data_IF_194924021483
#
_entry.id   IF_194924021483
#
_cell.length_a   1.000
_cell.length_b   1.000
_cell.length_c   1.000
_cell.angle_alpha   90.00
_cell.angle_beta   90.00
_cell.angle_gamma   90.00
#
_symmetry.space_group_name_H-M   'P 1'
#
loop_
_entity.id
_entity.type
_entity.pdbx_description
1 polymer ?
#
# COMPACT_ATOMS: atom_id res chain seq x y z
N UNK A 1 -23.21 -13.59 -16.93
CA UNK A 1 -22.60 -12.14 -16.45
C UNK A 1 -21.10 -12.10 -16.60
N UNK A 2 -20.26 -13.24 -15.61
CA UNK A 2 -19.12 -13.27 -15.57
C UNK A 2 -18.03 -13.58 -16.35
N UNK A 3 -18.90 -14.25 -17.56
CA UNK A 3 -17.66 -14.35 -18.87
C UNK A 3 -17.39 -12.95 -19.75
N UNK A 4 -18.71 -12.09 -19.51
CA UNK A 4 -18.72 -10.88 -20.23
C UNK A 4 -17.86 -9.68 -19.55
N UNK A 5 -17.61 -10.14 -18.16
CA UNK A 5 -16.90 -9.26 -17.13
C UNK A 5 -15.63 -9.77 -17.37
N UNK A 6 -15.33 -10.90 -17.44
CA UNK A 6 -14.09 -11.24 -17.53
C UNK A 6 -13.74 -10.88 -19.20
N UNK A 7 -14.23 -10.56 -20.30
CA UNK A 7 -13.75 -9.69 -20.92
C UNK A 7 -13.71 -8.13 -21.02
N UNK A 8 -14.40 -7.92 -20.37
CA UNK A 8 -14.53 -6.37 -20.06
C UNK A 8 -12.90 -5.92 -19.18
N UNK A 9 -12.87 -6.55 -18.39
CA UNK A 9 -11.26 -6.57 -17.30
C UNK A 9 -10.37 -7.08 -17.77
N UNK A 10 -10.74 -8.02 -19.15
CA UNK A 10 -9.17 -8.34 -20.27
C UNK A 10 -8.46 -9.57 -19.21
N UNK A 11 -9.25 -10.26 -18.48
CA UNK A 11 -8.96 -11.01 -17.16
C UNK A 11 -9.40 -12.71 -18.08
N UNK A 12 -8.35 -13.43 -17.28
CA UNK A 12 -8.80 -14.77 -17.67
C UNK A 12 -10.05 -15.40 -17.12
N UNK A 13 -11.20 -15.49 -17.76
CA UNK A 13 -12.40 -16.56 -16.67
C UNK A 13 -12.35 -16.71 -15.72
N UNK A 14 -11.55 -18.31 -15.40
CA UNK A 14 -11.54 -19.36 -14.85
C UNK A 14 -10.66 -18.24 -13.44
N UNK A 15 -9.91 -17.39 -13.45
CA UNK A 15 -9.54 -16.44 -12.58
C UNK A 15 -10.46 -15.21 -11.68
N UNK A 16 -11.31 -14.73 -12.89
CA UNK A 16 -12.65 -14.19 -12.23
C UNK A 16 -13.71 -14.75 -11.51
N UNK A 17 -13.60 -16.00 -11.98
CA UNK A 17 -14.57 -17.15 -11.58
C UNK A 17 -14.14 -17.43 -10.03
N UNK A 18 -13.07 -17.62 -10.03
CA UNK A 18 -12.17 -18.19 -8.67
C UNK A 18 -12.67 -16.78 -7.74
N UNK A 19 -12.31 -15.46 -8.15
CA UNK A 19 -12.22 -14.63 -7.14
C UNK A 19 -13.60 -14.33 -7.01
N UNK A 20 -14.71 -14.01 -7.42
CA UNK A 20 -16.44 -13.97 -7.72
C UNK A 20 -16.51 -15.18 -6.09
N UNK A 21 -16.23 -16.80 -6.38
CA UNK A 21 -16.30 -17.43 -5.56
C UNK A 21 -16.31 -17.06 -4.22
N UNK A 22 -14.46 -16.85 -4.00
CA UNK A 22 -14.15 -16.70 -2.81
C UNK A 22 -13.57 -14.95 -1.91
N UNK A 23 -14.12 -14.74 -3.05
CA UNK A 23 -13.72 -13.17 -2.46
C UNK A 23 -12.72 -12.02 -2.40
N UNK A 24 -11.68 -12.95 -2.86
CA UNK A 24 -10.51 -12.42 -2.74
C UNK A 24 -9.41 -13.15 -3.92
N UNK A 25 -7.90 -12.43 -4.24
CA UNK A 25 -7.50 -12.52 -4.69
C UNK A 25 -6.87 -14.72 -5.00
N UNK A 26 -6.63 -15.35 -5.50
CA UNK A 26 -5.94 -16.77 -5.54
C UNK A 26 -4.64 -16.47 -4.45
N UNK A 27 -4.19 -15.45 -4.16
CA UNK A 27 -2.46 -15.00 -3.70
C UNK A 27 -2.63 -14.15 -3.13
N UNK A 28 -1.65 -13.85 -2.22
CA UNK A 28 -1.37 -12.99 -1.36
C UNK A 28 -1.09 -11.58 -1.99
N UNK A 29 -2.30 -10.91 -1.51
CA UNK A 29 -1.81 -9.01 -1.88
C UNK A 29 -1.67 -8.41 -1.10
N UNK A 30 -0.11 -8.04 -0.84
CA UNK A 30 0.81 -6.58 -0.71
C UNK A 30 0.50 -5.53 -1.31
N UNK A 31 0.40 -4.15 -0.67
CA UNK A 31 0.30 -2.98 -0.74
C UNK A 31 2.30 -2.40 -0.79
N UNK A 32 1.97 -2.07 -1.66
CA UNK A 32 4.05 -1.33 -2.65
C UNK A 32 4.09 0.15 -3.16
N UNK A 33 4.48 0.77 -3.01
CA UNK A 33 4.84 2.30 -3.39
C UNK A 33 4.35 3.48 -2.94
N UNK A 34 4.83 4.60 -1.99
CA UNK A 34 4.94 5.46 -1.52
C UNK A 34 4.27 5.41 0.09
N UNK A 35 4.46 3.88 0.97
CA UNK A 35 4.50 3.67 2.15
C UNK A 35 5.92 4.63 2.82
N UNK A 36 5.68 6.00 3.08
CA UNK A 36 6.78 6.76 4.35
C UNK A 36 6.53 6.37 5.63
N UNK A 37 5.16 6.19 6.38
CA UNK A 37 4.78 6.61 7.74
C UNK A 37 3.88 4.96 8.52
N UNK A 38 4.23 5.11 9.31
CA UNK A 38 3.35 4.12 10.28
C UNK A 38 2.11 4.61 10.27
N UNK A 39 1.44 5.18 9.79
CA UNK A 39 0.20 5.95 9.39
C UNK A 39 -0.72 5.11 7.78
N UNK A 40 0.46 5.51 6.95
CA UNK A 40 0.29 4.76 5.57
C UNK A 40 0.38 3.33 5.84
N UNK A 41 1.31 3.12 6.58
CA UNK A 41 1.40 1.63 6.45
C UNK A 41 -0.12 0.77 6.92
N UNK A 42 -0.83 1.29 7.87
CA UNK A 42 -1.57 1.12 8.82
C UNK A 42 -3.12 1.29 7.81
N UNK A 43 -2.90 2.65 7.47
CA UNK A 43 -4.21 2.17 6.30
C UNK A 43 -4.38 1.46 5.07
N UNK A 44 -2.92 0.98 5.05
CA UNK A 44 -3.22 -0.18 3.56
C UNK A 44 -3.19 -1.45 4.03
N UNK A 45 -2.92 -1.62 5.49
CA UNK A 45 -3.80 -2.76 6.27
C UNK A 45 -5.74 -2.68 6.54
N UNK A 46 -5.77 -1.50 6.60
CA UNK A 46 -7.18 -1.06 6.71
C UNK A 46 -8.20 -0.94 5.69
N UNK A 47 -7.73 -0.98 4.62
CA UNK A 47 -7.96 -0.58 2.92
C UNK A 47 -7.78 -2.69 2.79
N UNK A 48 -7.28 -3.47 3.58
CA UNK A 48 -7.76 -5.03 2.87
C UNK A 48 -6.47 -5.52 2.50
N UNK A 49 -4.96 -4.76 2.47
CA UNK A 49 -3.66 -5.49 2.01
C UNK A 49 -3.53 -6.62 2.84
N UNK A 50 -2.91 -7.66 2.81
CA UNK A 50 -2.42 -8.82 3.71
C UNK A 50 -0.87 -8.30 3.88
N UNK A 51 -0.10 -7.60 3.59
CA UNK A 51 0.98 -6.78 4.25
C UNK A 51 1.32 -5.59 3.22
N UNK A 52 2.79 -4.85 3.75
CA UNK A 52 3.17 -3.92 2.86
C UNK A 52 4.77 -3.76 2.65
N UNK A 53 5.15 -3.71 1.18
CA UNK A 53 6.61 -3.56 1.26
C UNK A 53 7.04 -2.06 1.18
N UNK A 54 8.06 -2.01 2.51
CA UNK A 54 8.64 -0.28 2.29
C UNK A 54 9.72 -0.42 2.04
N UNK A 55 10.53 0.33 0.92
CA UNK A 55 11.84 0.55 0.84
C UNK A 55 12.25 2.15 0.92
N UNK A 56 12.00 2.44 0.09
CA UNK A 56 12.21 4.01 0.07
C UNK A 56 12.09 5.17 0.97
N UNK A 57 10.63 4.48 2.20
CA UNK A 57 10.00 4.85 3.21
C UNK A 57 10.76 4.92 4.65
N UNK A 58 11.88 3.67 4.44
CA UNK A 58 12.66 3.16 5.52
C UNK A 58 13.83 3.66 5.40
N UNK A 59 14.35 4.26 4.07
CA UNK A 59 15.93 4.17 4.28
C UNK A 59 16.45 5.35 3.71
N UNK A 60 15.49 6.60 2.94
CA UNK A 60 15.25 7.32 3.19
C UNK A 60 14.89 8.82 4.15
N UNK A 61 14.57 7.87 5.22
CA UNK A 61 14.24 8.84 6.42
C UNK A 61 15.13 9.01 7.26
N UNK A 62 15.49 9.91 8.51
CA UNK A 62 16.21 10.72 9.23
C UNK A 62 17.07 9.21 10.21
N UNK A 63 16.12 8.83 10.72
CA UNK A 63 16.09 7.28 11.43
C UNK A 63 15.54 6.04 11.08
N UNK A 64 16.04 4.78 10.19
CA UNK A 64 15.46 4.07 9.18
C UNK A 64 15.68 2.91 10.62
N UNK A 65 16.24 2.74 11.48
CA UNK A 65 16.11 1.81 12.63
C UNK A 65 14.97 2.03 13.00
N UNK A 66 14.46 3.11 13.66
CA UNK A 66 13.20 3.38 14.51
C UNK A 66 11.84 3.50 13.57
N UNK A 67 12.33 3.93 12.31
CA UNK A 67 11.20 3.62 11.52
C UNK A 67 10.87 2.40 11.28
N UNK A 68 12.00 1.60 10.72
CA UNK A 68 11.36 -0.02 10.64
C UNK A 68 10.39 -0.31 11.44
N UNK A 69 11.05 -0.11 12.47
CA UNK A 69 10.38 -1.06 13.83
C UNK A 69 8.64 -0.35 13.98
N UNK A 70 8.87 0.75 13.85
CA UNK A 70 7.37 1.93 14.08
C UNK A 70 6.33 1.04 12.97
N UNK A 71 7.42 0.86 11.44
CA UNK A 71 6.14 0.51 10.39
C UNK A 71 5.74 -0.59 10.79
N UNK A 72 6.66 -1.69 11.06
CA UNK A 72 6.28 -3.04 11.55
C UNK A 72 5.38 -3.29 13.04
N UNK A 73 5.19 -2.45 14.04
CA UNK A 73 4.26 -2.24 14.68
C UNK A 73 3.24 -1.67 14.49
N UNK A 74 3.01 -1.07 13.18
CA UNK A 74 2.08 -0.34 13.13
C UNK A 74 0.93 -1.46 11.91
N UNK A 75 1.71 -2.25 11.12
CA UNK A 75 1.50 -3.01 10.65
C UNK A 75 0.71 -3.92 11.34
N UNK A 76 1.30 -4.77 12.64
CA UNK A 76 0.57 -5.57 13.34
C UNK A 76 -0.59 -5.06 14.43
N UNK A 77 -0.57 -3.71 14.20
CA UNK A 77 -1.50 -3.22 15.43
C UNK A 77 -2.35 -2.26 14.82
N UNK A 78 -2.88 -2.22 13.20
CA UNK A 78 -2.87 -1.94 12.52
C UNK A 78 -4.68 -1.19 13.07
N UNK A 79 -5.40 -1.72 13.27
CA UNK A 79 -6.71 -1.03 13.91
C UNK A 79 -7.14 -0.62 15.64
N UNK A 80 -5.36 -0.35 15.81
CA UNK A 80 -5.80 0.01 17.32
C UNK A 80 -4.72 1.35 16.84
N UNK A 81 -5.75 2.53 17.06
CA UNK A 81 -5.49 3.38 16.83
C UNK A 81 -4.18 4.33 18.40
N UNK A 82 -5.02 3.87 19.52
CA UNK A 82 -3.42 4.17 20.24
C UNK A 82 -2.43 3.77 19.97
N UNK A 83 -2.11 2.65 19.64
CA UNK A 83 -0.49 1.95 19.18
C UNK A 83 -0.50 2.95 17.86
N UNK A 84 -0.86 3.09 17.05
CA UNK A 84 -0.76 3.30 15.59
C UNK A 84 0.04 5.67 15.84
N UNK A 85 -0.70 6.10 16.79
CA UNK A 85 0.12 7.13 16.94
C UNK A 85 0.93 7.11 18.35
N UNK A 86 1.11 6.30 19.34
CA UNK A 86 2.26 5.92 20.34
C UNK A 86 3.35 5.69 18.92
N UNK A 87 3.30 5.09 18.19
CA UNK A 87 4.22 4.20 16.88
C UNK A 87 4.89 5.38 16.17
N UNK A 88 4.23 6.10 15.81
CA UNK A 88 3.99 7.76 14.96
C UNK A 88 4.92 9.01 15.72
N UNK A 89 5.32 8.50 16.81
CA UNK A 89 6.04 9.60 17.57
C UNK A 89 7.31 9.56 17.64
N UNK A 90 8.13 10.97 17.54
CA UNK A 90 9.31 10.82 17.71
C UNK A 90 10.29 10.34 16.39
N UNK A 91 10.19 10.29 15.26
CA UNK A 91 10.41 9.33 14.11
C UNK A 91 11.09 10.60 13.16
N UNK A 92 11.25 11.51 13.14
CA UNK A 92 12.03 13.11 12.58
C UNK A 92 11.07 12.57 11.16
N UNK A 93 12.20 13.29 10.18
CA UNK A 93 11.21 13.05 8.90
C UNK A 93 11.09 11.98 8.28
N UNK A 94 9.62 12.25 7.55
CA UNK A 94 9.62 10.91 6.42
C UNK A 94 10.54 11.14 4.81
N UNK A 95 10.91 10.20 3.89
CA UNK A 95 11.04 10.25 2.86
C UNK A 95 10.40 11.18 2.16
N UNK A 96 10.79 12.48 1.77
CA UNK A 96 10.16 13.20 0.51
C UNK A 96 9.44 12.88 -0.22
N UNK A 97 8.19 12.98 -0.89
CA UNK A 97 7.41 12.57 -1.66
C UNK A 97 7.96 13.89 -2.87
N UNK A 98 7.89 13.08 -4.31
CA UNK A 98 7.39 13.77 -5.57
C UNK A 98 6.28 14.40 -6.02
N UNK A 99 6.16 15.58 -6.07
CA UNK A 99 4.13 15.87 -6.83
C UNK A 99 4.67 15.13 -8.55
N UNK A 100 3.75 14.79 -8.31
CA UNK A 100 2.94 14.16 -9.75
C UNK A 100 2.90 15.44 -10.57
N UNK A 101 2.90 16.48 -10.61
CA UNK A 101 2.76 17.45 -11.51
C UNK A 101 3.93 17.96 -11.83
N UNK A 102 4.88 17.51 -11.32
CA UNK A 102 6.50 17.93 -11.56
C UNK A 102 7.21 16.48 -12.37
N UNK A 103 6.49 15.77 -12.51
CA UNK A 103 7.17 14.39 -13.45
C UNK A 103 6.62 14.59 -14.74
N UNK A 104 7.38 13.91 -15.90
CA UNK A 104 7.60 13.79 -16.93
C UNK A 104 6.47 12.69 -17.18
N UNK A 105 5.34 13.15 -18.44
CA UNK A 105 4.49 12.42 -18.59
C UNK A 105 4.79 10.82 -18.82
N UNK A 106 6.00 10.31 -18.86
CA UNK A 106 6.36 9.07 -19.12
C UNK A 106 6.29 8.33 -18.18
N UNK A 107 6.40 9.04 -16.88
CA UNK A 107 6.82 8.44 -16.22
C UNK A 107 5.55 8.06 -15.16
N UNK A 108 4.32 8.77 -15.48
CA UNK A 108 3.08 8.52 -14.93
C UNK A 108 2.47 7.53 -14.85
N UNK A 109 2.66 6.29 -14.20
CA UNK A 109 1.71 5.23 -14.30
C UNK A 109 0.15 5.35 -14.34
N UNK A 110 -0.35 6.36 -14.08
CA UNK A 110 -1.70 6.62 -14.79
C UNK A 110 -1.92 8.26 -15.39
N UNK A 111 -2.33 7.67 -16.45
CA UNK A 111 -2.93 9.12 -17.23
C UNK A 111 -4.46 9.78 -17.24
N UNK A 112 -5.16 9.04 -16.38
CA UNK A 112 -6.22 9.58 -15.96
C UNK A 112 -6.60 9.48 -14.59
N UNK A 113 -7.45 10.77 -14.12
CA UNK A 113 -7.26 11.09 -12.91
C UNK A 113 -6.52 12.03 -12.85
N UNK A 114 -7.44 13.34 -11.88
CA UNK A 114 -7.41 14.53 -11.55
C UNK A 114 -6.68 14.68 -10.19
#
# INVERSE_FOLDING_TARGET
ELMAEAKTLGAPYEVVKEVHKTGGLPVVNYAAGGVATPADAALMMQLGAEGVFVGSGIFKSDDPEQRAKAIVKAVTNYNDPEIVAQVSRGLGEPMRGLDVRSMPDEERLAVRGW
#
